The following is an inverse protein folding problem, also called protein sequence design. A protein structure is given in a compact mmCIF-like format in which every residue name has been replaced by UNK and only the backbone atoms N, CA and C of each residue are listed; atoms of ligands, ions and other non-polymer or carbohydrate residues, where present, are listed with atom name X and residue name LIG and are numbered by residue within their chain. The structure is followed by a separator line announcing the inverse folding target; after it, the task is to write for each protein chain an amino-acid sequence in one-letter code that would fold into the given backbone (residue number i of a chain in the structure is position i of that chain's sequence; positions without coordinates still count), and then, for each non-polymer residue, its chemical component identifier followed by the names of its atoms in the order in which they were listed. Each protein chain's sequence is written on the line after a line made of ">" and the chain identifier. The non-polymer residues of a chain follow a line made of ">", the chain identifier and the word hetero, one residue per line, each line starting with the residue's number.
data_IF_693328733623
#
_entry.id   IF_693328733623
#
_cell.length_a   1.000
_cell.length_b   1.000
_cell.length_c   1.000
_cell.angle_alpha   90.00
_cell.angle_beta   90.00
_cell.angle_gamma   90.00
#
_symmetry.space_group_name_H-M   'P 1'
#
loop_
_entity.id
_entity.type
_entity.pdbx_description
1 polymer ?
#
# COMPACT_ATOMS: atom_id res chain seq x y z
N UNK A 1 -2.53 5.12 4.68
CA UNK A 1 -2.74 3.08 5.58
C UNK A 1 -3.97 2.90 6.13
N UNK A 2 -4.10 1.70 6.21
CA UNK A 2 -5.14 0.77 6.35
C UNK A 2 -4.74 0.02 7.47
N UNK A 3 -5.87 -0.26 8.21
CA UNK A 3 -5.72 -1.73 9.48
C UNK A 3 -6.59 -2.63 8.72
N UNK A 4 -6.55 -2.59 7.69
CA UNK A 4 -7.21 -4.29 6.45
C UNK A 4 -5.67 -5.04 6.15
N UNK A 5 -6.52 -6.12 5.70
CA UNK A 5 -5.30 -7.57 5.05
C UNK A 5 -5.68 -7.30 4.02
N UNK A 6 -6.92 -7.01 3.35
CA UNK A 6 -7.87 -7.46 2.26
C UNK A 6 -6.93 -6.65 1.02
N UNK A 7 -6.45 -7.18 -0.21
CA UNK A 7 -5.55 -6.67 -1.12
C UNK A 7 -6.63 -5.57 -1.98
N UNK A 8 -7.90 -6.02 -1.60
CA UNK A 8 -8.99 -4.59 -2.30
C UNK A 8 -9.04 -3.38 -2.01
N UNK A 9 -8.66 -3.47 -0.47
CA UNK A 9 -8.67 -2.29 0.30
C UNK A 9 -6.92 -1.63 0.35
N UNK A 10 -6.10 -2.40 -0.63
CA UNK A 10 -4.77 -2.02 -0.25
C UNK A 10 -4.08 -1.48 -1.31
N UNK A 11 -3.59 -2.78 -1.68
CA UNK A 11 -1.98 -3.20 -2.82
C UNK A 11 -2.90 -2.76 -4.13
N UNK A 12 -4.47 -3.40 -4.62
CA UNK A 12 -4.69 -3.01 -5.44
C UNK A 12 -5.57 -1.63 -5.67
N UNK A 13 -6.15 -0.65 -4.45
CA UNK A 13 -6.13 0.58 -4.97
C UNK A 13 -5.51 1.45 -4.98
N UNK A 14 -4.27 0.99 -4.52
CA UNK A 14 -2.74 2.12 -4.78
C UNK A 14 -2.66 1.92 -6.12
N UNK A 15 -2.37 0.57 -6.73
CA UNK A 15 -2.43 0.17 -8.11
C UNK A 15 -3.01 0.95 -9.15
N UNK A 16 -4.25 0.66 -8.99
CA UNK A 16 -5.27 1.56 -9.55
C UNK A 16 -5.34 2.99 -9.61
N UNK A 17 -4.66 3.43 -8.24
CA UNK A 17 -4.34 5.19 -8.24
C UNK A 17 -3.21 5.29 -8.92
N UNK A 18 -2.03 4.63 -8.81
CA UNK A 18 -0.70 5.02 -10.11
C UNK A 18 -1.17 5.02 -11.32
N UNK A 19 -2.28 3.71 -11.55
CA UNK A 19 -2.59 4.35 -12.96
C UNK A 19 -3.11 5.19 -13.49
N UNK A 20 -4.12 5.87 -12.45
CA UNK A 20 -4.82 6.73 -13.29
C UNK A 20 -4.64 8.63 -13.06
N UNK A 21 -3.79 8.37 -12.61
CA UNK A 21 -2.55 9.33 -11.63
C UNK A 21 -1.32 9.56 -12.05
N UNK A 22 -1.02 10.17 -13.36
CA UNK A 22 0.14 10.37 -14.07
C UNK A 22 1.45 10.95 -12.99
N UNK A 23 1.12 11.97 -12.48
CA UNK A 23 2.04 12.80 -11.06
C UNK A 23 2.07 12.14 -10.08
N UNK A 24 1.80 10.96 -9.90
CA UNK A 24 1.66 10.34 -8.78
C UNK A 24 3.40 9.35 -8.34
N UNK A 25 3.84 8.70 -8.04
CA UNK A 25 4.74 7.83 -7.75
C UNK A 25 4.94 7.27 -5.97
N UNK A 26 4.97 5.62 -6.13
CA UNK A 26 4.91 4.92 -5.47
C UNK A 26 6.92 5.38 -4.97
N UNK A 27 7.12 5.28 -3.43
CA UNK A 27 8.38 5.46 -3.27
C UNK A 27 8.58 4.71 -1.58
N UNK A 28 9.87 4.11 -2.24
CA UNK A 28 10.52 3.08 -0.97
C UNK A 28 9.08 2.12 -0.18
N UNK A 29 7.87 2.01 -0.45
CA UNK A 29 6.96 1.03 -0.59
C UNK A 29 6.15 0.05 -1.01
N UNK A 30 7.87 -0.91 -2.09
CA UNK A 30 7.20 -1.93 -3.24
C UNK A 30 7.65 -1.52 -4.47
N UNK A 31 6.28 -1.73 -5.22
CA UNK A 31 6.82 -1.61 -6.71
C UNK A 31 5.44 -1.56 -7.33
N UNK A 32 5.31 -0.60 -8.35
CA UNK A 32 4.57 -0.17 -8.94
C UNK A 32 3.07 -1.56 -9.24
N UNK A 33 4.02 -2.42 -9.76
CA UNK A 33 3.41 -3.90 -9.67
C UNK A 33 2.81 -4.72 -8.95
N UNK A 34 3.14 -3.96 -7.36
CA UNK A 34 2.97 -4.47 -5.97
C UNK A 34 3.57 -3.48 -5.11
N UNK A 35 2.06 -2.71 -5.23
CA UNK A 35 2.64 -1.55 -4.11
C UNK A 35 1.99 -1.68 -2.70
N UNK A 36 2.96 -0.57 -1.86
CA UNK A 36 2.73 -0.79 -0.31
C UNK A 36 3.89 -2.18 0.41
N UNK A 37 3.32 -1.84 1.80
CA UNK A 37 3.77 -2.69 2.54
C UNK A 37 2.91 -3.54 3.35
N UNK A 38 2.51 -4.55 3.33
CA UNK A 38 1.52 -5.26 4.42
C UNK A 38 2.12 -6.25 5.49
N UNK A 39 1.90 -5.44 6.89
CA UNK A 39 2.32 -5.81 8.11
C UNK A 39 1.25 -7.05 8.33
N UNK A 40 1.44 -7.98 8.31
CA UNK A 40 0.15 -9.21 9.35
C UNK A 40 0.23 -8.94 10.78
N UNK A 41 -1.38 -9.00 10.95
CA UNK A 41 -1.29 -9.24 12.61
C UNK A 41 -0.68 -10.42 13.41
N UNK A 42 0.08 -10.01 14.59
CA UNK A 42 0.78 -11.41 15.36
C UNK A 42 -0.07 -11.48 16.47
N UNK A 43 0.07 -12.66 17.15
CA UNK A 43 -0.32 -12.75 18.56
C UNK A 43 0.29 -11.94 19.50
N UNK A 44 1.94 -11.73 19.29
CA UNK A 44 2.30 -11.05 19.98
C UNK A 44 3.26 -10.20 19.47
N UNK A 45 2.49 -9.42 18.50
CA UNK A 45 3.29 -8.68 17.13
C UNK A 45 2.73 -7.20 17.02
N UNK A 46 0.82 -7.47 17.42
CA UNK A 46 0.46 -6.39 17.78
C UNK A 46 -0.76 -6.09 16.32
N UNK A 47 -1.71 -5.06 16.10
CA UNK A 47 -2.38 -4.99 15.13
C UNK A 47 -1.55 -5.20 13.59
N UNK A 48 -1.98 -5.58 12.88
CA UNK A 48 -1.60 -5.62 11.05
C UNK A 48 -1.86 -4.38 10.84
N UNK A 49 -1.38 -3.54 9.89
CA UNK A 49 -1.54 -2.90 8.99
C UNK A 49 -0.95 -2.80 7.59
N UNK A 50 -1.57 -1.70 6.42
CA UNK A 50 -1.07 -1.81 5.37
C UNK A 50 -0.53 0.02 5.18
N UNK A 51 0.93 -0.22 4.54
CA UNK A 51 1.04 1.45 4.11
C UNK A 51 1.49 1.56 2.79
N UNK A 52 1.54 2.65 2.02
CA UNK A 52 2.04 3.13 0.82
C UNK A 52 2.75 4.60 0.80
N UNK A 53 3.66 4.88 0.77
CA UNK A 53 4.50 6.10 0.58
C UNK A 53 4.30 6.26 -1.10
N UNK A 54 3.16 7.82 -1.35
CA UNK A 54 3.38 8.26 -2.55
C UNK A 54 3.70 9.70 -2.85
N UNK A 55 4.43 10.19 -3.67
CA UNK A 55 5.03 11.16 -3.77
C UNK A 55 4.38 12.14 -5.28
N UNK A 56 4.03 13.10 -5.13
CA UNK A 56 3.32 13.86 -6.33
C UNK A 56 4.90 14.89 -6.65
N UNK A 57 4.96 14.06 -8.55
CA UNK A 57 5.95 15.34 -9.24
C UNK A 57 5.36 16.38 -9.62
#
# INVERSE_FOLDING_TARGET
>A
ATCSVLPEENSLQIKAFLQRTADAELCETGTPEQPGKQNLPGAEEGDGFFYAKLIKK
#
